data_IF_783586989928
#
_entry.id   IF_783586989928
#
_cell.length_a   1.000
_cell.length_b   1.000
_cell.length_c   1.000
_cell.angle_alpha   90.00
_cell.angle_beta   90.00
_cell.angle_gamma   90.00
#
_symmetry.space_group_name_H-M   'P 1'
#
loop_
_entity.id
_entity.type
_entity.pdbx_description
1 polymer ?
#
# COMPACT_ATOMS: atom_id res chain seq x y z
N UNK A 1 -3.62 -6.76 -14.45
CA UNK A 1 -2.67 -7.90 -13.39
C UNK A 1 -2.21 -8.90 -13.50
N UNK A 2 -1.06 -9.37 -13.74
CA UNK A 2 -0.76 -10.98 -14.00
C UNK A 2 -1.27 -11.58 -12.53
N UNK A 3 -1.64 -12.83 -12.64
CA UNK A 3 -2.55 -13.73 -11.57
C UNK A 3 -1.40 -14.14 -10.77
N UNK A 4 -0.55 -13.71 -10.11
CA UNK A 4 0.20 -14.31 -8.83
C UNK A 4 -0.26 -15.70 -8.79
N UNK A 5 0.43 -16.64 -9.00
CA UNK A 5 0.79 -18.07 -8.22
C UNK A 5 0.17 -18.05 -6.93
N UNK A 6 -1.03 -18.91 -6.52
CA UNK A 6 -1.68 -19.16 -5.53
C UNK A 6 -0.76 -19.46 -4.30
N UNK A 7 0.36 -19.63 -4.65
CA UNK A 7 1.84 -20.10 -3.33
C UNK A 7 2.62 -18.65 -3.63
N UNK A 8 2.46 -17.89 -4.72
CA UNK A 8 3.11 -16.70 -4.44
C UNK A 8 2.69 -15.52 -3.61
N UNK A 9 1.39 -15.45 -3.98
CA UNK A 9 0.26 -15.09 -2.82
C UNK A 9 0.41 -14.97 -1.18
N UNK A 10 0.31 -16.65 -0.87
CA UNK A 10 0.38 -17.18 0.15
C UNK A 10 1.59 -16.71 0.98
N UNK A 11 2.97 -17.00 0.14
CA UNK A 11 4.37 -16.81 0.59
C UNK A 11 3.95 -15.34 0.95
N UNK A 12 4.00 -14.50 0.46
CA UNK A 12 3.77 -12.54 0.36
C UNK A 12 2.76 -12.49 2.01
N UNK A 13 1.24 -13.57 2.12
CA UNK A 13 0.70 -13.24 3.67
C UNK A 13 1.41 -13.81 4.27
N UNK A 14 2.63 -15.19 4.56
CA UNK A 14 2.93 -15.24 5.35
C UNK A 14 3.94 -14.39 5.54
N UNK A 15 5.01 -13.70 4.99
CA UNK A 15 6.23 -12.56 5.07
C UNK A 15 5.19 -11.72 5.77
N UNK A 16 3.81 -10.99 5.19
CA UNK A 16 3.44 -10.38 6.20
C UNK A 16 2.81 -10.57 7.52
N UNK A 17 2.63 -11.57 7.90
CA UNK A 17 2.39 -12.21 9.28
C UNK A 17 3.52 -12.08 10.33
N UNK A 18 4.46 -12.77 9.37
CA UNK A 18 5.88 -12.77 9.78
C UNK A 18 6.32 -10.68 10.92
N UNK A 19 5.88 -9.93 9.75
CA UNK A 19 6.58 -8.70 10.25
C UNK A 19 5.28 -8.51 11.75
N UNK A 20 4.35 -8.51 11.12
CA UNK A 20 3.06 -7.77 12.02
C UNK A 20 3.44 -8.99 13.74
N UNK A 21 4.06 -10.10 13.06
CA UNK A 21 4.39 -10.84 14.82
C UNK A 21 5.49 -10.07 15.75
N UNK A 22 6.63 -9.87 14.56
CA UNK A 22 7.93 -9.19 14.82
C UNK A 22 7.08 -7.65 15.35
N UNK A 23 6.40 -6.91 15.03
CA UNK A 23 5.96 -5.67 15.18
C UNK A 23 5.42 -5.88 16.59
N UNK A 24 4.60 -6.63 16.98
CA UNK A 24 3.60 -6.90 18.37
C UNK A 24 4.87 -7.20 19.36
N UNK A 25 6.06 -8.66 19.09
CA UNK A 25 7.09 -8.63 19.78
C UNK A 25 7.91 -7.57 20.34
N UNK A 26 8.44 -6.61 19.10
CA UNK A 26 8.61 -5.08 19.49
C UNK A 26 7.91 -4.34 20.70
N UNK A 27 6.78 -4.17 20.35
CA UNK A 27 5.77 -3.67 21.53
C UNK A 27 5.70 -4.13 22.67
N UNK A 28 6.42 -5.42 23.05
CA UNK A 28 5.92 -6.34 24.51
C UNK A 28 4.75 -6.91 24.24
N UNK A 29 3.78 -6.95 23.44
CA UNK A 29 2.55 -7.59 23.20
C UNK A 29 3.08 -9.38 22.99
N UNK A 30 1.94 -10.04 23.83
CA UNK A 30 1.88 -11.24 23.71
C UNK A 30 0.93 -12.25 22.77
N UNK A 31 1.76 -12.71 22.10
CA UNK A 31 1.03 -13.59 21.03
C UNK A 31 0.34 -14.79 21.41
N UNK A 32 -1.05 -14.74 21.29
CA UNK A 32 -2.38 -15.62 21.61
C UNK A 32 -2.31 -17.00 20.66
N UNK A 33 -1.23 -17.77 20.77
CA UNK A 33 -0.97 -18.75 19.66
C UNK A 33 -2.43 -19.38 18.91
N UNK A 34 -3.41 -19.61 19.74
CA UNK A 34 -4.05 -20.38 19.15
C UNK A 34 -4.79 -20.00 17.73
N UNK A 35 -5.34 -18.26 17.43
CA UNK A 35 -6.07 -17.78 16.26
C UNK A 35 -4.38 -17.75 15.07
N UNK A 36 -3.61 -17.62 15.49
CA UNK A 36 -2.07 -17.36 15.27
C UNK A 36 -1.87 -19.05 14.07
N UNK A 37 -2.18 -19.88 14.94
CA UNK A 37 -1.57 -21.33 14.53
C UNK A 37 -3.42 -21.63 13.00
N UNK A 38 -4.60 -21.55 13.73
CA UNK A 38 -5.05 -21.00 12.92
C UNK A 38 -5.38 -20.21 11.22
N UNK A 39 -4.52 -19.21 11.28
CA UNK A 39 -3.99 -18.86 10.00
C UNK A 39 -3.37 -19.41 9.27
N UNK A 40 -1.82 -19.74 9.92
CA UNK A 40 -0.96 -20.60 9.59
C UNK A 40 -1.17 -21.59 8.81
N UNK A 41 -1.68 -22.37 9.63
CA UNK A 41 -2.12 -23.69 8.91
C UNK A 41 -3.23 -23.94 8.03
N UNK A 42 -4.08 -23.05 8.01
CA UNK A 42 -5.49 -22.60 6.68
C UNK A 42 -4.30 -21.79 5.27
N UNK A 43 -3.16 -20.98 5.75
CA UNK A 43 -2.42 -20.68 4.59
C UNK A 43 -1.82 -21.50 4.08
N UNK A 44 -0.71 -22.71 5.24
CA UNK A 44 -0.31 -23.70 4.67
C UNK A 44 -0.94 -24.59 3.34
N UNK A 45 -1.93 -24.70 3.54
CA UNK A 45 -3.43 -25.56 3.27
C UNK A 45 -3.72 -25.60 2.15
N UNK A 46 -3.10 -23.88 1.84
CA UNK A 46 -4.27 -23.24 0.86
C UNK A 46 -3.21 -23.62 -0.55
N UNK A 47 -2.68 -24.67 -0.74
CA UNK A 47 -1.91 -25.28 -2.05
C UNK A 47 -1.27 -26.24 -1.79
N UNK A 48 -1.66 -27.51 -2.89
CA UNK A 48 -0.58 -28.84 -2.74
C UNK A 48 0.28 -28.88 -2.56
N UNK A 49 1.00 -29.95 -2.08
CA UNK A 49 2.82 -29.66 -1.41
C UNK A 49 3.42 -29.79 -2.34
N UNK A 50 4.09 -29.17 -2.44
CA UNK A 50 5.49 -28.94 -3.47
C UNK A 50 6.69 -28.49 -2.68
N UNK A 51 7.77 -29.04 -3.30
CA UNK A 51 9.13 -28.65 -3.32
C UNK A 51 9.15 -27.47 -4.05
N UNK A 52 9.61 -26.15 -3.34
CA UNK A 52 10.06 -25.03 -4.01
C UNK A 52 11.24 -24.85 -4.42
N UNK A 53 11.83 -25.67 -4.79
CA UNK A 53 13.60 -25.42 -5.16
C UNK A 53 14.19 -24.82 -4.38
N UNK A 54 15.71 -25.08 -4.77
CA UNK A 54 16.92 -24.43 -4.01
C UNK A 54 16.46 -22.58 -4.44
N UNK A 55 15.45 -21.65 -3.69
CA UNK A 55 15.31 -20.74 -4.03
C UNK A 55 16.30 -19.87 -2.74
N UNK A 56 17.33 -19.24 -3.10
CA UNK A 56 17.85 -18.13 -2.55
C UNK A 56 17.56 -17.08 -1.83
N UNK A 57 16.15 -16.60 -1.43
CA UNK A 57 15.14 -15.90 -1.37
C UNK A 57 15.00 -16.17 0.21
N UNK A 58 15.61 -16.08 1.41
CA UNK A 58 16.07 -16.23 2.85
C UNK A 58 14.65 -16.04 3.31
N UNK A 59 13.49 -15.69 3.36
CA UNK A 59 11.85 -15.83 3.81
C UNK A 59 11.60 -16.99 3.30
N UNK A 60 11.51 -17.67 2.31
CA UNK A 60 10.34 -18.49 1.98
C UNK A 60 10.63 -19.70 2.15
N UNK A 61 9.90 -20.49 2.49
CA UNK A 61 10.18 -22.07 2.85
C UNK A 61 10.53 -22.87 1.76
N UNK A 62 11.35 -23.90 1.77
CA UNK A 62 11.38 -24.61 0.82
C UNK A 62 10.70 -25.80 0.43
N UNK A 63 9.85 -25.75 1.40
CA UNK A 63 8.48 -26.90 0.82
C UNK A 63 7.28 -26.49 1.41
N UNK A 64 6.51 -26.25 0.47
CA UNK A 64 4.83 -25.84 0.61
C UNK A 64 4.01 -26.72 0.96
N UNK A 65 3.30 -26.70 2.14
CA UNK A 65 2.68 -27.91 2.43
C UNK A 65 2.18 -28.11 3.89
N UNK A 66 1.11 -27.88 4.20
CA UNK A 66 0.14 -28.27 6.18
C UNK A 66 0.98 -29.32 6.79
N UNK A 67 1.62 -29.24 7.43
CA UNK A 67 2.43 -30.27 7.83
C UNK A 67 2.71 -29.71 9.40
N UNK A 68 3.05 -30.83 10.37
CA UNK A 68 3.89 -30.98 11.61
C UNK A 68 5.26 -29.45 11.35
N UNK A 69 6.15 -30.19 10.75
CA UNK A 69 7.40 -29.20 10.75
C UNK A 69 6.59 -28.21 10.20
N UNK A 70 5.96 -28.00 8.94
CA UNK A 70 5.89 -26.45 8.67
C UNK A 70 5.21 -25.77 9.25
N UNK A 71 3.81 -26.00 10.04
CA UNK A 71 3.58 -24.99 10.94
C UNK A 71 4.29 -24.92 11.89
N UNK A 72 5.13 -25.48 12.66
CA UNK A 72 5.99 -25.72 13.57
C UNK A 72 7.09 -24.83 13.49
N UNK A 73 7.62 -24.27 12.11
CA UNK A 73 8.74 -23.20 11.84
C UNK A 73 7.73 -21.91 11.57
N UNK A 74 6.77 -22.02 10.86
CA UNK A 74 5.94 -20.81 10.90
C UNK A 74 5.57 -20.04 11.73
N UNK A 75 5.12 -20.80 12.75
CA UNK A 75 4.74 -20.48 14.40
C UNK A 75 6.22 -20.05 15.22
N UNK A 76 7.49 -20.57 15.20
CA UNK A 76 8.76 -20.56 15.47
C UNK A 76 9.34 -18.83 15.16
N UNK A 77 9.06 -19.10 13.58
CA UNK A 77 9.27 -17.17 12.80
C UNK A 77 8.04 -16.84 13.30
N UNK A 78 7.30 -16.51 13.80
CA UNK A 78 6.51 -15.81 13.99
C UNK A 78 6.71 -15.25 15.80
N UNK A 79 8.19 -15.99 16.17
CA UNK A 79 8.17 -16.00 17.85
C UNK A 79 7.11 -16.69 18.71
N UNK A 80 5.98 -17.72 18.01
CA UNK A 80 5.19 -18.38 19.23
C UNK A 80 5.98 -19.37 20.15
N UNK A 81 5.64 -19.45 21.20
CA UNK A 81 5.88 -20.56 21.91
C UNK A 81 4.54 -21.45 22.25
N UNK A 82 4.89 -22.52 21.87
CA UNK A 82 3.54 -23.71 21.21
C UNK A 82 4.05 -25.10 21.70
N UNK A 83 3.90 -25.95 22.08
CA UNK A 83 4.04 -27.38 22.25
C UNK A 83 3.61 -27.75 20.62
N UNK A 84 4.62 -29.62 20.70
CA UNK A 84 4.26 -30.18 19.94
C UNK A 84 2.57 -30.85 19.51
N UNK A 85 2.13 -30.60 20.40
CA UNK A 85 0.51 -31.53 20.62
C UNK A 85 -0.47 -30.43 19.96
N UNK A 86 -0.22 -29.06 20.31
CA UNK A 86 -1.14 -28.46 20.13
C UNK A 86 -0.89 -28.27 18.37
N UNK A 87 0.53 -28.17 18.18
CA UNK A 87 0.69 -27.89 16.30
C UNK A 87 -0.01 -29.03 15.23
N UNK A 88 0.36 -30.32 16.08
CA UNK A 88 -0.17 -31.68 15.69
C UNK A 88 -2.15 -31.28 15.90
N UNK A 89 -2.59 -31.22 16.52
CA UNK A 89 -3.80 -30.80 16.99
C UNK A 89 -4.56 -29.92 15.70
N UNK A 90 -3.63 -28.43 15.83
CA UNK A 90 -3.97 -27.87 14.79
C UNK A 90 -4.07 -28.58 13.08
N UNK A 91 -2.96 -28.98 12.87
CA UNK A 91 -2.56 -29.81 11.70
C UNK A 91 -3.99 -30.62 11.49
N UNK A 92 -4.13 -31.24 12.02
CA UNK A 92 -5.77 -31.96 11.98
C UNK A 92 -6.74 -31.87 12.04
N UNK A 93 -7.11 -30.83 12.62
CA UNK A 93 -8.34 -30.34 12.53
C UNK A 93 -8.48 -29.55 11.13
N UNK A 94 -8.04 -28.88 11.02
CA UNK A 94 -7.36 -27.92 9.45
C UNK A 94 -7.59 -29.20 8.58
N UNK A 95 -6.87 -30.29 8.77
CA UNK A 95 -6.97 -31.50 7.22
C UNK A 95 -8.72 -31.85 7.37
N UNK A 96 -8.81 -32.07 8.70
CA UNK A 96 -10.16 -32.73 8.87
C UNK A 96 -11.30 -31.97 7.93
N UNK A 97 -10.91 -30.53 8.44
CA UNK A 97 -11.92 -29.63 8.16
C UNK A 97 -11.76 -29.47 5.96
N UNK A 98 -10.42 -29.37 5.80
CA UNK A 98 -9.91 -29.25 4.60
C UNK A 98 -10.88 -30.47 3.41
N UNK A 99 -10.90 -31.35 4.23
CA UNK A 99 -11.50 -33.08 3.83
C UNK A 99 -12.77 -32.62 3.25
N UNK A 100 -13.37 -32.05 4.51
CA UNK A 100 -15.17 -32.16 4.83
C UNK A 100 -15.69 -31.01 3.56
N UNK A 101 -14.51 -29.61 3.47
CA UNK A 101 -14.79 -29.02 2.04
C UNK A 101 -14.62 -29.15 1.19
N UNK A 102 -13.28 -29.95 0.67
CA UNK A 102 -13.64 -30.66 -0.83
C UNK A 102 -14.41 -31.62 -1.03
N UNK A 103 -14.98 -32.33 -0.16
CA UNK A 103 -16.42 -33.71 -0.73
C UNK A 103 -17.39 -32.69 -0.73
N UNK A 104 -17.53 -31.20 0.10
CA UNK A 104 -19.08 -30.59 0.12
C UNK A 104 -18.62 -29.80 -1.55
N UNK A 105 -17.45 -29.66 -1.96
CA UNK A 105 -17.59 -28.28 -2.64
C UNK A 105 -17.07 -29.40 -4.25
N UNK A 106 -17.23 -30.75 -4.33
CA UNK A 106 -16.85 -31.90 -5.24
C UNK A 106 -15.42 -31.72 -5.83
N UNK A 107 -14.65 -30.86 -5.23
CA UNK A 107 -13.58 -30.90 -5.64
C UNK A 107 -12.14 -30.38 -4.33
N UNK A 108 -10.90 -30.57 -4.83
CA UNK A 108 -9.55 -30.15 -3.89
C UNK A 108 -10.10 -28.46 -3.20
N UNK A 109 -10.51 -28.32 -2.09
CA UNK A 109 -10.43 -26.69 -1.37
C UNK A 109 -9.12 -26.15 -1.08
N UNK A 110 -8.77 -25.39 -2.09
CA UNK A 110 -7.07 -24.51 -1.85
C UNK A 110 -7.92 -23.08 -1.64
N UNK A 111 -8.50 -22.69 -1.27
CA UNK A 111 -8.89 -21.76 -0.92
C UNK A 111 -8.01 -20.86 0.46
N UNK A 112 -7.43 -19.93 0.00
CA UNK A 112 -6.56 -19.40 1.25
C UNK A 112 -7.74 -18.64 2.12
N UNK A 113 -7.17 -18.55 3.31
CA UNK A 113 -7.85 -17.47 3.95
C UNK A 113 -8.32 -15.99 3.88
N UNK A 114 -9.05 -15.47 3.38
CA UNK A 114 -9.32 -14.00 3.05
C UNK A 114 -8.73 -12.83 3.92
N UNK A 115 -8.49 -12.32 3.43
CA UNK A 115 -7.42 -11.20 4.59
C UNK A 115 -8.46 -10.10 5.39
N UNK A 116 -9.60 -10.09 5.64
CA UNK A 116 -10.57 -9.68 6.47
C UNK A 116 -10.75 -10.47 7.58
N UNK A 117 -10.79 -12.08 6.92
CA UNK A 117 -11.37 -12.58 8.41
C UNK A 117 -9.57 -12.60 9.29
N UNK A 118 -7.99 -13.34 8.20
CA UNK A 118 -6.83 -12.60 9.26
C UNK A 118 -6.71 -11.67 9.97
N UNK A 119 -7.20 -10.67 9.82
CA UNK A 119 -7.30 -9.07 10.34
C UNK A 119 -7.87 -9.27 11.64
N UNK A 120 -9.42 -9.55 11.49
CA UNK A 120 -10.32 -9.84 12.63
C UNK A 120 -9.66 -10.91 13.19
N UNK A 121 -9.47 -12.07 13.17
CA UNK A 121 -8.91 -13.20 13.97
C UNK A 121 -7.54 -12.55 14.87
N UNK A 122 -6.53 -12.13 14.17
CA UNK A 122 -5.50 -11.53 14.67
C UNK A 122 -5.82 -10.47 15.44
N UNK A 123 -6.92 -9.54 15.26
CA UNK A 123 -6.87 -8.06 15.76
C UNK A 123 -5.92 -6.83 15.70
N UNK A 124 -5.68 -7.32 13.82
CA UNK A 124 -4.54 -6.18 13.21
C UNK A 124 -5.30 -5.00 12.78
N UNK A 125 -4.94 -3.99 13.66
CA UNK A 125 -5.40 -2.75 13.30
C UNK A 125 -5.48 -2.14 12.26
N UNK A 126 -5.47 -0.81 11.69
CA UNK A 126 -5.20 -0.16 10.59
C UNK A 126 -3.77 0.14 10.73
N UNK A 127 -3.44 0.60 12.16
CA UNK A 127 -1.77 1.03 12.52
C UNK A 127 -1.15 -0.18 12.73
N UNK A 128 -1.09 -1.35 12.83
CA UNK A 128 -0.40 -2.10 12.85
C UNK A 128 -0.08 -2.79 11.39
N UNK A 129 -1.20 -3.02 10.97
CA UNK A 129 -1.15 -3.03 9.60
C UNK A 129 -0.03 -2.25 8.30
N UNK A 130 0.10 -0.66 9.21
CA UNK A 130 0.68 0.25 8.46
C UNK A 130 1.93 0.01 8.44
N UNK A 131 2.67 -0.09 9.91
CA UNK A 131 3.77 -0.14 10.33
C UNK A 131 4.67 -1.64 9.63
N UNK A 132 3.28 -2.41 9.86
CA UNK A 132 4.05 -3.88 9.52
C UNK A 132 4.13 -3.98 7.75
N UNK A 133 3.93 -2.76 7.48
CA UNK A 133 3.66 -3.11 6.10
C UNK A 133 2.56 -4.43 5.37
N UNK A 134 1.92 -4.78 5.77
CA UNK A 134 0.82 -5.72 5.84
C UNK A 134 -0.55 -5.55 4.53
N UNK A 135 0.55 -5.27 3.26
CA UNK A 135 -1.01 -4.15 2.52
C UNK A 135 -2.29 -5.82 1.91
N UNK A 136 -2.03 -7.05 2.28
CA UNK A 136 -2.47 -7.86 1.59
C UNK A 136 -3.63 -8.34 2.77
N UNK A 137 -3.64 -8.11 4.06
CA UNK A 137 -4.34 -8.19 5.06
C UNK A 137 -5.19 -7.22 5.50
N UNK A 138 -6.77 -7.00 5.59
CA UNK A 138 -7.91 -6.17 5.71
C UNK A 138 -7.57 -5.95 7.06
N UNK A 139 -7.51 -4.77 7.85
CA UNK A 139 -7.30 -4.66 9.45
C UNK A 139 -9.13 -4.41 9.52
N UNK A 140 -9.15 -5.15 10.91
CA UNK A 140 -10.17 -5.02 12.11
C UNK A 140 -10.91 -3.65 12.20
N UNK A 141 -11.70 -3.86 12.24
CA UNK A 141 -12.95 -2.08 12.54
C UNK A 141 -12.84 -1.67 11.32
N UNK A 142 -12.22 -1.92 9.92
CA UNK A 142 -12.42 -0.83 8.98
C UNK A 142 -13.20 -1.55 7.93
N UNK A 143 -14.17 -0.43 7.42
CA UNK A 143 -15.73 -1.40 6.55
C UNK A 143 -14.51 -1.14 5.22
N UNK A 144 -15.47 -1.43 4.08
CA UNK A 144 -14.76 -1.43 2.91
C UNK A 144 -14.90 -0.13 2.40
N UNK A 145 -15.73 0.75 2.62
CA UNK A 145 -15.54 1.98 2.56
C UNK A 145 -14.64 2.64 2.44
N UNK A 146 -14.23 2.47 3.71
CA UNK A 146 -13.13 3.11 4.45
C UNK A 146 -11.72 3.11 3.55
N UNK A 147 -11.68 1.60 3.20
CA UNK A 147 -10.44 1.56 2.31
C UNK A 147 -10.25 1.61 1.01
N UNK A 148 -11.40 2.32 0.42
CA UNK A 148 -11.87 2.07 -0.83
C UNK A 148 -11.17 3.54 -0.84
N UNK A 149 -12.04 4.89 -0.22
CA UNK A 149 -11.24 5.85 0.52
C UNK A 149 -9.87 6.17 0.50
N UNK A 150 -9.39 5.33 1.63
CA UNK A 150 -7.89 5.35 1.95
C UNK A 150 -7.15 4.88 0.51
N UNK A 151 -7.45 3.67 -0.38
CA UNK A 151 -7.01 3.85 -1.07
C UNK A 151 -6.67 5.10 -2.39
N UNK A 152 -8.04 5.33 -2.76
CA UNK A 152 -8.17 6.30 -3.55
C UNK A 152 -7.41 7.86 -3.16
N UNK A 153 -7.11 7.92 -1.83
CA UNK A 153 -6.41 9.33 -1.73
C UNK A 153 -5.47 8.78 -1.97
N UNK A 154 -4.57 7.78 -1.55
CA UNK A 154 -2.93 7.30 -1.81
C UNK A 154 -2.93 7.46 -3.39
N UNK A 155 -3.87 6.98 -4.37
CA UNK A 155 -3.79 7.22 -5.93
C UNK A 155 -3.62 8.60 -6.23
N UNK A 156 -4.72 9.20 -5.41
CA UNK A 156 -4.50 10.55 -5.69
C UNK A 156 -3.06 11.34 -5.49
N UNK A 157 -2.81 11.28 -3.90
CA UNK A 157 -1.26 11.06 -3.80
C UNK A 157 -0.51 11.15 -4.93
N UNK A 158 -0.02 9.74 -4.87
CA UNK A 158 0.83 9.38 -5.83
C UNK A 158 0.88 10.03 -7.14
N UNK A 159 -0.49 9.88 -7.64
CA UNK A 159 -0.95 10.77 -9.11
C UNK A 159 -0.27 12.30 -9.21
N UNK A 160 -0.33 12.73 -8.09
CA UNK A 160 0.33 14.82 -7.78
C UNK A 160 1.39 14.49 -7.81
N UNK A 161 2.43 13.21 -7.38
CA UNK A 161 3.56 13.43 -6.80
C UNK A 161 4.52 13.01 -8.42
N UNK A 162 3.77 12.29 -8.43
CA UNK A 162 4.28 11.75 -10.15
C UNK A 162 4.07 12.94 -11.13
N UNK A 163 2.81 13.44 -10.97
CA UNK A 163 3.07 15.25 -12.01
C UNK A 163 4.15 15.90 -11.43
N UNK A 164 4.35 16.16 -10.54
CA UNK A 164 5.42 16.66 -9.84
C UNK A 164 6.51 16.60 -10.24
N UNK A 165 7.36 15.18 -9.99
CA UNK A 165 8.27 14.52 -10.50
C UNK A 165 8.54 14.85 -12.01
N UNK A 166 7.63 14.76 -12.86
CA UNK A 166 7.25 15.05 -14.20
C UNK A 166 7.45 16.63 -14.58
N UNK A 167 7.49 17.52 -13.43
CA UNK A 167 7.58 18.96 -14.11
C UNK A 167 6.53 19.62 -14.08
N UNK A 168 5.13 18.94 -13.47
CA UNK A 168 4.22 19.43 -13.78
C UNK A 168 4.47 21.09 -13.11
N UNK A 169 4.07 22.23 -13.33
CA UNK A 169 4.12 23.12 -12.66
C UNK A 169 2.86 23.05 -11.55
N UNK A 170 2.63 23.58 -10.21
CA UNK A 170 1.37 23.87 -9.58
C UNK A 170 0.20 25.07 -10.49
N UNK A 171 -0.94 24.76 -10.17
CA UNK A 171 -1.65 25.27 -10.64
C UNK A 171 -1.68 27.23 -10.70
N UNK A 172 -1.40 27.56 -9.34
CA UNK A 172 -0.88 28.66 -8.94
C UNK A 172 -0.24 29.72 -10.31
N UNK A 173 1.27 28.63 -10.50
CA UNK A 173 1.75 28.89 -11.60
C UNK A 173 1.44 28.89 -12.98
N UNK A 174 0.23 28.50 -13.26
CA UNK A 174 -0.80 28.52 -14.66
C UNK A 174 -0.11 29.83 -15.33
N UNK A 175 -0.39 29.82 -16.47
CA UNK A 175 -0.11 31.12 -17.47
C UNK A 175 -1.87 31.97 -17.19
N UNK A 176 -2.87 30.97 -17.42
CA UNK A 176 -4.43 31.41 -17.05
C UNK A 176 -4.67 32.13 -15.46
N UNK A 177 -3.88 31.87 -14.76
CA UNK A 177 -3.56 32.18 -13.59
C UNK A 177 -2.70 33.46 -13.19
N UNK A 178 -1.30 33.53 -13.76
CA UNK A 178 -0.65 34.92 -13.85
C UNK A 178 -0.81 36.15 -14.60
N UNK A 179 -1.58 35.77 -15.66
CA UNK A 179 -2.43 36.35 -16.58
C UNK A 179 -1.06 37.51 -16.63
N UNK A 180 -0.39 37.20 -17.73
CA UNK A 180 1.01 37.89 -17.81
C UNK A 180 0.84 39.14 -18.95
N UNK A 181 -0.12 38.48 -19.96
CA UNK A 181 -0.87 39.64 -20.73
C UNK A 181 -1.48 40.24 -20.58
N UNK A 182 -2.19 40.90 -19.22
CA UNK A 182 -2.60 41.47 -18.47
C UNK A 182 -1.65 42.53 -17.80
N UNK A 183 -0.87 42.41 -17.91
CA UNK A 183 0.71 43.42 -17.19
C UNK A 183 1.27 44.00 -18.11
N UNK A 184 1.31 43.02 -19.50
CA UNK A 184 1.54 43.87 -20.82
C UNK A 184 0.35 44.68 -21.39
N UNK A 185 -0.80 44.66 -21.06
CA UNK A 185 -1.98 45.51 -21.49
C UNK A 185 -2.77 44.90 -22.97
N UNK A 186 -2.13 43.72 -22.94
CA UNK A 186 -2.34 42.76 -24.44
C UNK A 186 -3.41 41.44 -24.40
N UNK A 187 -4.11 41.26 -25.19
CA UNK A 187 -4.84 39.58 -25.53
C UNK A 187 -3.85 38.68 -25.34
N UNK A 188 -4.72 37.91 -24.84
CA UNK A 188 -3.96 36.45 -24.06
C UNK A 188 -3.49 35.74 -25.79
N UNK A 189 -3.97 35.27 -26.84
CA UNK A 189 -4.05 35.10 -28.21
C UNK A 189 -2.42 36.15 -28.46
N UNK A 190 -2.50 37.76 -28.64
CA UNK A 190 -1.32 37.99 -28.88
C UNK A 190 0.12 37.74 -28.33
N UNK A 191 -0.20 37.84 -26.83
CA UNK A 191 1.04 37.27 -26.08
C UNK A 191 1.35 35.99 -25.86
N UNK A 192 0.46 34.75 -26.18
CA UNK A 192 1.25 33.72 -26.21
C UNK A 192 1.91 33.53 -27.93
N UNK A 193 1.52 34.09 -28.80
CA UNK A 193 2.11 34.07 -30.12
C UNK A 193 3.61 35.00 -30.22
N UNK A 194 3.88 36.42 -29.21
CA UNK A 194 4.96 36.68 -29.12
C UNK A 194 6.19 36.30 -28.68
N UNK A 195 5.47 35.13 -27.41
CA UNK A 195 6.36 34.24 -26.34
C UNK A 195 7.05 33.30 -27.63
N UNK A 196 5.92 32.63 -28.37
CA UNK A 196 6.44 31.55 -29.26
C UNK A 196 7.50 32.15 -30.38
N UNK A 197 7.50 33.57 -30.36
CA UNK A 197 8.47 34.39 -31.55
C UNK A 197 9.25 34.90 -31.16
N UNK A 198 9.73 34.41 -29.60
CA UNK A 198 10.43 35.03 -28.83
C UNK A 198 10.34 37.03 -28.88
N UNK A 199 9.49 37.58 -29.28
CA UNK A 199 9.29 39.01 -29.26
C UNK A 199 8.78 39.63 -28.22
N UNK A 200 8.40 38.94 -27.04
CA UNK A 200 7.54 39.39 -26.03
C UNK A 200 8.92 40.88 -25.37
N UNK A 201 8.46 42.32 -25.01
CA UNK A 201 8.95 43.46 -25.12
C UNK A 201 9.24 42.87 -23.50
N UNK A 202 10.62 43.44 -23.22
CA UNK A 202 11.02 42.94 -21.44
C UNK A 202 10.35 44.04 -20.77
N UNK A 203 9.52 42.88 -20.36
CA UNK A 203 8.83 43.64 -18.61
C UNK A 203 9.59 45.13 -18.04
N UNK A 204 10.13 46.15 -18.95
CA UNK A 204 10.60 47.20 -17.78
C UNK A 204 9.53 46.96 -16.72
N UNK A 205 10.83 47.07 -15.47
CA UNK A 205 10.51 47.02 -14.15
C UNK A 205 9.74 48.50 -13.83
N UNK A 206 8.13 48.40 -13.45
CA UNK A 206 7.48 49.21 -13.01
C UNK A 206 8.48 49.95 -11.93
N UNK A 207 9.35 50.17 -11.53
CA UNK A 207 10.13 51.04 -10.92
C UNK A 207 10.98 52.43 -11.12
N UNK A 208 10.55 52.35 -12.44
CA UNK A 208 11.12 54.03 -13.09
C UNK A 208 10.44 54.58 -13.53
N UNK A 209 8.84 54.66 -12.75
CA UNK A 209 8.02 55.82 -13.08
C UNK A 209 8.03 56.42 -11.84
N UNK A 210 8.86 57.07 -11.35
CA UNK A 210 9.65 58.57 -10.25
C UNK A 210 9.06 59.71 -11.01
N UNK A 211 8.03 60.14 -10.24
CA UNK A 211 7.10 61.01 -9.69
C UNK A 211 6.71 62.36 -11.33
N UNK A 212 5.25 63.05 -11.53
CA UNK A 212 4.97 63.72 -12.09
C UNK A 212 6.16 65.40 -11.62
N UNK A 213 7.08 65.70 -13.05
CA UNK A 213 7.25 66.77 -12.89
C UNK A 213 6.04 67.83 -12.13
N UNK A 214 6.13 68.74 -10.99
CA UNK A 214 5.65 69.56 -10.31
C UNK A 214 5.11 70.85 -11.13
N UNK A 215 3.97 71.15 -12.14
CA UNK A 215 4.03 72.20 -12.78
C UNK A 215 3.97 73.27 -11.92
N UNK A 216 4.67 74.64 -12.26
CA UNK A 216 4.77 75.82 -12.21
C UNK A 216 3.53 76.53 -11.51
N UNK A 217 3.45 76.72 -10.20
CA UNK A 217 2.24 77.90 -10.05
C UNK A 217 3.09 79.82 -10.19
N UNK A 218 2.45 80.18 -11.17
CA UNK A 218 2.65 81.67 -11.65
C UNK A 218 1.37 81.88 -11.14
N UNK A 219 1.77 83.28 -9.93
CA UNK A 219 0.76 83.71 -9.53
C UNK A 219 1.52 85.34 -9.86
N UNK A 220 0.45 86.65 -10.24
CA UNK A 220 0.45 87.39 -10.65
C UNK A 220 0.10 88.67 -9.33
#
# INVERSE_FOLDING_TARGET
MSRLSRRRDIAIKLSQLYRVAQLHKDRGEILDPAPWLIVFANLLSAAPEKWLGDRKARSAPEWFGLSVSTLSLAARRAGLSVDLDHIRAQVAATEQWRGKESVRLGRNHYVAMRGDTIGRLLGITAEVRRDAAAWTIVPYGVTREELMQQYTERQRCRARDKKRANGAKPHDQSLSRTKPWKKLAMSRRTWERRRAAGTLPELMDSATISEPVSANRILH
#
